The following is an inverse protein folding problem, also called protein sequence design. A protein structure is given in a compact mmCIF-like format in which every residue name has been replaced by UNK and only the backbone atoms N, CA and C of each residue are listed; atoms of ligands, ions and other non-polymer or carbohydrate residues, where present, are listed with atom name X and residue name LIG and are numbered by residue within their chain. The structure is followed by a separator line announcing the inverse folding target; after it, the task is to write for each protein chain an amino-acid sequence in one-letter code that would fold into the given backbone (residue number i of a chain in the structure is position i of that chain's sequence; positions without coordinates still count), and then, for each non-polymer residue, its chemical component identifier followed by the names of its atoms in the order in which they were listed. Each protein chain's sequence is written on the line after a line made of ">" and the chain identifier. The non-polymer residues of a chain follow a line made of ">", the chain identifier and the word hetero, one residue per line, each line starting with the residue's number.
data_IF_353326498053
#
_entry.id   IF_353326498053
#
_cell.length_a   1.000
_cell.length_b   1.000
_cell.length_c   1.000
_cell.angle_alpha   90.00
_cell.angle_beta   90.00
_cell.angle_gamma   90.00
#
_symmetry.space_group_name_H-M   'P 1'
#
loop_
_entity.id
_entity.type
_entity.pdbx_description
1 polymer ?
#
# COMPACT_ATOMS: atom_id res chain seq x y z
N UNK A 1 18.98 1.34 1.17
CA UNK A 1 17.59 1.27 2.05
C UNK A 1 16.62 1.88 1.74
N UNK A 2 15.24 1.13 1.74
CA UNK A 2 13.68 1.66 1.04
C UNK A 2 13.58 2.77 1.53
N UNK A 3 13.32 3.42 0.57
CA UNK A 3 12.73 5.05 0.51
C UNK A 3 11.46 4.85 1.08
N UNK A 4 10.50 4.41 1.05
CA UNK A 4 8.93 3.69 1.56
C UNK A 4 8.82 2.57 1.95
N UNK A 5 8.63 2.08 3.16
CA UNK A 5 8.39 1.25 3.65
C UNK A 5 6.84 0.85 4.09
N UNK A 6 5.52 0.19 3.72
CA UNK A 6 4.81 0.01 4.52
C UNK A 6 4.32 -1.27 4.99
N UNK A 7 4.17 -1.38 6.58
CA UNK A 7 4.34 -2.58 7.07
C UNK A 7 2.46 -3.16 7.44
N UNK A 8 2.43 -4.47 6.84
CA UNK A 8 0.86 -5.01 7.34
C UNK A 8 -0.20 -3.46 7.37
N UNK A 9 -0.33 -2.27 6.69
CA UNK A 9 -1.53 -1.34 6.35
C UNK A 9 -2.62 -2.05 6.18
N UNK A 10 -3.40 -1.63 7.38
CA UNK A 10 -4.39 -1.47 7.48
C UNK A 10 -5.85 -0.34 7.51
N UNK A 11 -6.59 -0.19 6.44
CA UNK A 11 -7.79 0.96 6.68
C UNK A 11 -9.04 0.54 6.42
N UNK A 12 -9.74 1.45 7.59
CA UNK A 12 -11.40 1.27 7.50
C UNK A 12 -12.11 2.81 7.09
N UNK A 13 -13.12 2.28 6.33
CA UNK A 13 -14.76 3.77 5.98
C UNK A 13 -15.44 3.12 6.83
N UNK A 14 -15.54 3.14 7.88
CA UNK A 14 -16.85 2.95 8.64
C UNK A 14 -16.78 1.15 8.94
N UNK A 15 -17.77 0.32 7.93
CA UNK A 15 -17.75 -1.03 8.08
C UNK A 15 -16.91 -1.72 6.94
N UNK A 16 -15.75 -0.98 6.13
CA UNK A 16 -15.35 -1.11 5.18
C UNK A 16 -14.35 -1.56 5.01
N UNK A 17 -13.48 -2.46 5.34
CA UNK A 17 -12.30 -2.91 5.18
C UNK A 17 -11.23 -2.25 4.05
N UNK A 18 -10.61 -1.58 3.86
CA UNK A 18 -10.04 -0.93 2.76
C UNK A 18 -8.86 -1.45 2.13
N UNK A 19 -7.76 -1.37 3.12
CA UNK A 19 -6.51 -2.04 2.56
C UNK A 19 -6.33 -3.17 4.00
N UNK A 20 -5.92 -4.41 3.35
CA UNK A 20 -6.29 -5.31 4.21
C UNK A 20 -4.93 -6.00 4.15
N UNK A 21 -3.85 -5.27 5.23
CA UNK A 21 -2.97 -5.72 5.71
C UNK A 21 -1.63 -6.21 4.60
N UNK A 22 -1.55 -4.80 3.60
CA UNK A 22 -0.94 -4.94 2.44
C UNK A 22 0.55 -4.15 3.08
N UNK A 23 1.69 -4.47 2.86
CA UNK A 23 2.61 -4.42 2.91
C UNK A 23 4.06 -3.96 1.38
N UNK A 24 4.56 -2.61 1.25
CA UNK A 24 5.16 -2.44 0.00
C UNK A 24 6.44 -1.72 0.65
N UNK A 25 6.97 -1.99 -0.36
CA UNK A 25 8.65 -1.47 0.10
C UNK A 25 9.06 -0.76 -1.83
N UNK A 26 9.47 0.38 -1.56
CA UNK A 26 9.94 1.29 -2.76
C UNK A 26 11.55 1.87 -2.30
N UNK A 27 12.40 1.23 -3.01
CA UNK A 27 13.95 1.52 -3.10
C UNK A 27 14.15 3.14 -3.85
N UNK A 28 15.38 3.94 -3.26
CA UNK A 28 15.31 5.11 -3.85
C UNK A 28 15.75 5.03 -5.43
N UNK A 29 15.22 6.14 -6.55
CA UNK A 29 15.13 5.61 -7.74
C UNK A 29 14.12 4.77 -7.96
N UNK A 30 13.52 4.18 -7.83
CA UNK A 30 12.60 3.23 -8.00
C UNK A 30 11.09 3.35 -8.79
N UNK A 31 11.12 3.02 -9.62
CA UNK A 31 9.51 3.62 -10.38
C UNK A 31 8.18 2.84 -10.04
N UNK A 32 7.65 2.76 -9.29
CA UNK A 32 6.46 1.87 -8.52
C UNK A 32 5.03 2.31 -9.42
N UNK A 33 4.31 1.92 -9.86
CA UNK A 33 2.68 1.94 -10.19
C UNK A 33 1.78 1.30 -10.18
N UNK A 34 0.44 1.71 -8.93
CA UNK A 34 -0.58 0.94 -8.40
C UNK A 34 -1.37 0.45 -9.63
N UNK A 35 -2.00 -0.59 -9.39
CA UNK A 35 -2.99 -0.82 -10.97
C UNK A 35 -3.89 -1.35 -9.94
N UNK A 36 -5.34 -1.52 -10.52
CA UNK A 36 -6.90 -1.67 -10.33
C UNK A 36 -8.30 -1.62 -10.47
N UNK A 37 -9.05 -2.54 -10.11
CA UNK A 37 -10.74 -2.17 -10.64
C UNK A 37 -10.71 -0.97 -9.46
N UNK A 38 -11.79 -0.20 -10.33
CA UNK A 38 -12.36 0.69 -9.12
C UNK A 38 -13.23 -0.20 -7.93
N UNK A 39 -12.98 0.80 -6.45
CA UNK A 39 -13.11 0.12 -5.57
C UNK A 39 -12.68 1.05 -4.58
#
# INVERSE_FOLDING_TARGET
>A
MSLLELKNVHTYYGHIHALKGISLRVEEGEIVTLIGSNG
#
